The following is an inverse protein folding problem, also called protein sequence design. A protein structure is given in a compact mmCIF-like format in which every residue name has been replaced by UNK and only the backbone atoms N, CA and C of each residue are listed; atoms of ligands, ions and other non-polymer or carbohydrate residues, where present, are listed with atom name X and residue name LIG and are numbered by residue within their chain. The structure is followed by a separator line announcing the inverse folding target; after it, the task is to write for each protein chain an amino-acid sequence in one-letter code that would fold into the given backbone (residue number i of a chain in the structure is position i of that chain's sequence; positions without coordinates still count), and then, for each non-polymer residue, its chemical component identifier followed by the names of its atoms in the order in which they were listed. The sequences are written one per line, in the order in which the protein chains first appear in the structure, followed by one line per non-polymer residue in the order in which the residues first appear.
data_IF_139684067216
#
_entry.id   IF_139684067216
#
_cell.length_a   1.000
_cell.length_b   1.000
_cell.length_c   1.000
_cell.angle_alpha   90.00
_cell.angle_beta   90.00
_cell.angle_gamma   90.00
#
_symmetry.space_group_name_H-M   'P 1'
#
loop_
_entity.id
_entity.type
_entity.pdbx_description
1 polymer ?
#
# COMPACT_ATOMS: atom_id res chain seq x y z
N UNK A 1 42.64 -3.70 11.61
CA UNK A 1 42.24 -4.24 12.89
C UNK A 1 40.88 -3.68 13.11
N UNK A 2 39.72 -4.28 13.69
CA UNK A 2 38.70 -3.40 14.59
C UNK A 2 38.76 -3.64 15.57
N UNK A 3 39.66 -3.16 16.58
CA UNK A 3 39.91 -3.15 17.87
C UNK A 3 38.94 -2.56 18.72
N UNK A 4 37.70 -1.82 18.56
CA UNK A 4 36.95 -1.45 19.32
C UNK A 4 35.47 -1.92 18.62
N UNK A 5 35.18 -2.74 17.48
CA UNK A 5 33.96 -3.68 17.77
C UNK A 5 33.23 -3.10 16.89
N UNK A 6 33.41 -2.16 16.59
CA UNK A 6 32.66 -0.94 15.99
C UNK A 6 31.89 -1.56 14.45
N UNK A 7 32.53 -2.09 13.30
CA UNK A 7 32.34 -2.41 11.76
C UNK A 7 31.31 -3.14 11.60
N UNK A 8 31.19 -4.11 12.60
CA UNK A 8 30.11 -5.23 12.69
C UNK A 8 28.84 -4.92 12.75
N UNK A 9 28.29 -4.40 13.99
CA UNK A 9 27.20 -3.44 13.75
C UNK A 9 27.00 -2.98 12.85
N UNK A 10 27.85 -1.48 12.25
CA UNK A 10 27.29 -1.09 11.41
C UNK A 10 26.83 -1.77 9.89
N UNK A 11 27.46 -3.05 9.44
CA UNK A 11 27.08 -4.06 8.60
C UNK A 11 25.86 -4.76 8.82
N UNK A 12 25.69 -4.57 10.27
CA UNK A 12 24.39 -5.50 10.54
C UNK A 12 23.12 -4.30 10.06
N UNK A 13 23.66 -2.98 10.28
CA UNK A 13 22.35 -1.58 10.20
C UNK A 13 22.37 -1.72 8.73
N UNK A 14 23.32 -1.67 8.10
CA UNK A 14 23.44 -1.53 6.56
C UNK A 14 22.74 -3.00 6.12
N UNK A 15 22.68 -4.21 6.21
CA UNK A 15 21.76 -4.99 6.22
C UNK A 15 20.29 -4.96 6.46
N UNK A 16 19.84 -4.19 7.55
CA UNK A 16 18.78 -4.07 8.09
C UNK A 16 17.94 -3.11 7.24
N UNK A 17 18.92 -1.66 7.15
CA UNK A 17 18.21 -0.96 5.82
C UNK A 17 17.79 -1.69 4.62
N UNK A 18 18.94 -2.51 3.88
CA UNK A 18 18.56 -3.06 2.99
C UNK A 18 17.29 -4.03 2.84
N UNK A 19 16.59 -4.72 4.28
CA UNK A 19 15.81 -5.51 4.20
C UNK A 19 14.51 -4.66 4.38
N UNK A 20 14.69 -3.00 4.73
CA UNK A 20 13.54 -2.45 5.55
C UNK A 20 13.05 -1.90 3.83
N UNK A 21 14.24 -1.72 2.42
CA UNK A 21 13.98 -0.98 1.82
C UNK A 21 12.43 -1.07 0.90
N UNK A 22 12.08 -2.21 0.74
CA UNK A 22 10.99 -2.62 0.21
C UNK A 22 10.04 -2.48 0.60
N UNK A 23 9.53 -2.36 1.57
CA UNK A 23 8.45 -1.74 2.64
C UNK A 23 8.26 -0.33 2.32
N UNK A 24 9.31 0.50 2.38
CA UNK A 24 9.45 1.91 1.94
C UNK A 24 9.15 2.31 0.26
N UNK A 25 9.29 1.45 -0.57
CA UNK A 25 9.45 1.20 -1.67
C UNK A 25 7.37 1.34 -2.29
N UNK A 26 7.31 0.19 -1.71
CA UNK A 26 5.56 -0.39 -1.49
C UNK A 26 4.99 0.60 -1.03
N UNK A 27 4.92 1.10 0.13
CA UNK A 27 4.19 1.88 0.66
C UNK A 27 4.26 3.66 0.00
N UNK A 28 5.06 4.62 -0.03
CA UNK A 28 5.98 5.63 -0.83
C UNK A 28 5.12 5.40 -2.68
N UNK A 29 4.94 3.95 -2.87
CA UNK A 29 4.10 3.79 -4.13
C UNK A 29 3.00 3.71 -4.06
N UNK A 30 2.08 3.04 -3.16
CA UNK A 30 0.57 3.44 -2.26
C UNK A 30 0.27 5.19 -1.85
N UNK A 31 1.07 5.63 -1.50
CA UNK A 31 0.93 7.24 -1.18
C UNK A 31 1.06 8.11 -2.39
N UNK A 32 1.89 7.73 -2.97
CA UNK A 32 1.65 8.44 -4.74
C UNK A 32 1.05 7.97 -5.64
N UNK A 33 0.19 7.39 -5.23
CA UNK A 33 -0.64 6.51 -6.64
C UNK A 33 -1.87 7.45 -7.00
N UNK A 34 -2.03 8.49 -5.57
CA UNK A 34 -2.85 10.17 -6.30
C UNK A 34 -1.82 10.49 -7.58
N UNK A 35 -1.04 10.30 -7.82
CA UNK A 35 -0.21 11.38 -8.77
C UNK A 35 0.64 10.52 -9.99
N UNK A 36 0.70 9.00 -9.68
CA UNK A 36 1.54 8.14 -10.59
C UNK A 36 0.34 7.55 -11.72
N UNK A 37 0.96 7.51 -12.70
CA UNK A 37 0.03 6.91 -13.56
C UNK A 37 -0.38 5.16 -14.12
N UNK A 38 -1.55 4.83 -14.06
CA UNK A 38 -2.06 3.31 -14.26
C UNK A 38 -1.73 3.15 -15.52
N UNK A 39 -2.76 1.63 -16.08
CA UNK A 39 -2.43 1.57 -17.18
C UNK A 39 -3.33 1.61 -18.25
N UNK A 40 -4.33 2.59 -17.51
CA UNK A 40 -5.38 2.78 -18.01
C UNK A 40 -5.12 4.73 -18.86
N UNK A 41 -4.29 5.02 -17.95
CA UNK A 41 -3.40 6.55 -18.79
C UNK A 41 -4.26 7.49 -17.61
N UNK A 42 -4.87 7.07 -16.44
CA UNK A 42 -5.62 7.83 -15.22
C UNK A 42 -4.42 7.43 -14.14
N UNK A 43 -4.24 8.31 -13.24
CA UNK A 43 -3.23 8.00 -11.90
C UNK A 43 -4.22 6.76 -11.30
N UNK A 44 -3.49 5.97 -10.06
CA UNK A 44 -3.67 4.67 -9.51
C UNK A 44 -4.87 4.90 -9.26
N UNK A 45 -4.86 5.85 -7.77
CA UNK A 45 -5.97 6.43 -7.48
C UNK A 45 -6.58 7.33 -7.92
N UNK A 46 -7.55 7.25 -8.98
CA UNK A 46 -8.68 8.57 -9.76
C UNK A 46 -10.11 8.30 -9.14
N UNK A 47 -10.54 9.34 -9.79
CA UNK A 47 -12.27 9.30 -10.04
C UNK A 47 -12.64 9.00 -10.99
N UNK A 48 -11.70 9.00 -12.19
CA UNK A 48 -12.13 8.65 -13.53
C UNK A 48 -12.27 7.63 -14.38
N UNK A 49 -11.69 6.86 -13.84
CA UNK A 49 -11.20 5.55 -14.57
C UNK A 49 -12.16 5.05 -15.53
N UNK A 50 -12.17 4.78 -16.66
CA UNK A 50 -12.89 4.56 -17.61
C UNK A 50 -12.68 3.27 -17.82
N UNK A 51 -14.50 2.99 -17.41
CA UNK A 51 -15.51 1.69 -18.16
C UNK A 51 -15.76 1.48 -19.35
N UNK A 52 -15.77 0.78 -20.03
CA UNK A 52 -16.33 0.66 -21.49
C UNK A 52 -17.69 -0.30 -21.28
N UNK A 53 -18.78 -0.04 -22.29
CA UNK A 53 -19.99 -0.84 -21.95
C UNK A 53 -19.97 -2.35 -22.69
N UNK A 54 -18.84 -2.33 -23.72
CA UNK A 54 -18.57 -3.12 -24.72
C UNK A 54 -17.25 -3.97 -24.03
N UNK A 55 -16.83 -5.19 -24.08
CA UNK A 55 -15.84 -5.83 -24.61
C UNK A 55 -14.64 -5.37 -25.42
N UNK A 56 -14.71 -4.72 -26.40
CA UNK A 56 -14.01 -4.12 -27.66
C UNK A 56 -13.23 -2.75 -27.23
N UNK A 57 -14.04 -2.32 -25.94
CA UNK A 57 -13.45 -0.61 -25.43
C UNK A 57 -14.55 -0.22 -26.35
N UNK A 58 -15.51 -0.21 -26.93
CA UNK A 58 -16.27 0.96 -27.64
C UNK A 58 -17.28 1.27 -27.23
N UNK A 59 -17.97 2.56 -27.10
CA UNK A 59 -19.00 3.38 -26.61
C UNK A 59 -18.86 4.18 -25.85
N UNK A 60 -19.60 4.84 -25.05
CA UNK A 60 -19.53 5.90 -24.17
C UNK A 60 -18.57 5.15 -22.45
N UNK A 61 -17.66 5.45 -22.22
CA UNK A 61 -17.11 4.79 -20.94
C UNK A 61 -17.88 5.76 -19.73
N UNK A 62 -18.24 4.78 -18.88
CA UNK A 62 -18.92 5.33 -17.26
C UNK A 62 -17.40 5.29 -16.83
N UNK A 63 -17.36 6.60 -16.18
CA UNK A 63 -16.18 6.48 -15.39
C UNK A 63 -16.15 6.40 -13.54
N UNK A 64 -15.65 5.75 -12.85
CA UNK A 64 -15.34 4.81 -11.80
C UNK A 64 -14.61 5.52 -10.92
N UNK A 65 -15.08 5.28 -10.30
CA UNK A 65 -13.58 5.89 -8.65
C UNK A 65 -13.15 4.95 -8.24
N UNK A 66 -11.70 5.06 -7.75
CA UNK A 66 -11.78 3.88 -6.56
C UNK A 66 -10.64 4.33 -5.29
N UNK A 67 -11.37 5.97 -5.11
CA UNK A 67 -11.10 6.49 -4.17
C UNK A 67 -12.27 7.37 -3.82
N UNK A 68 -12.16 7.91 -2.14
CA UNK A 68 -13.55 8.46 -1.79
C UNK A 68 -12.31 9.33 -1.00
N UNK A 69 -12.93 10.70 -1.04
CA UNK A 69 -12.41 11.77 -0.09
C UNK A 69 -13.46 12.21 0.76
N UNK A 70 -13.56 12.68 1.82
CA UNK A 70 -14.53 12.86 2.55
C UNK A 70 -14.56 14.26 3.05
N UNK A 71 -16.14 14.62 2.66
CA UNK A 71 -16.19 16.01 2.27
C UNK A 71 -17.34 16.70 3.78
N UNK A 72 -17.60 17.42 4.03
CA UNK A 72 -18.68 17.94 4.99
C UNK A 72 -20.46 17.16 4.47
N UNK A 73 -20.68 16.22 5.21
CA UNK A 73 -21.85 15.64 5.15
C UNK A 73 -21.40 14.19 4.24
N UNK A 74 -20.52 13.92 4.32
CA UNK A 74 -19.71 12.46 3.69
C UNK A 74 -19.83 11.19 4.88
N UNK A 75 -20.34 10.14 4.39
CA UNK A 75 -20.09 9.13 5.55
C UNK A 75 -18.92 9.30 6.18
N UNK A 76 -19.22 9.11 7.31
CA UNK A 76 -18.26 9.66 9.07
C UNK A 76 -18.06 10.83 9.17
N UNK A 77 -18.35 11.55 8.31
CA UNK A 77 -17.50 13.23 8.29
C UNK A 77 -18.39 14.28 8.43
N UNK A 78 -18.34 14.56 9.87
CA UNK A 78 -18.79 16.16 9.61
C UNK A 78 -18.22 17.37 9.51
N UNK A 79 -16.95 17.67 8.57
CA UNK A 79 -16.01 18.40 7.77
C UNK A 79 -15.22 17.57 6.76
N UNK A 80 -14.33 18.70 6.46
CA UNK A 80 -13.73 17.93 5.10
C UNK A 80 -12.67 17.61 6.15
N UNK A 81 -12.30 16.33 5.85
CA UNK A 81 -11.17 15.64 6.04
C UNK A 81 -9.88 15.74 5.59
N UNK A 82 -8.68 16.10 6.37
CA UNK A 82 -7.67 16.75 6.18
C UNK A 82 -6.49 15.40 7.08
N UNK A 83 -6.99 14.55 7.32
CA UNK A 83 -6.05 13.16 8.19
C UNK A 83 -5.73 12.68 7.01
N UNK A 84 -4.97 11.20 7.73
CA UNK A 84 -4.48 10.32 6.53
C UNK A 84 -5.40 9.86 5.98
N UNK A 85 -4.73 9.26 4.58
CA UNK A 85 -5.03 8.26 4.24
C UNK A 85 -5.36 6.58 4.64
N UNK A 86 -6.20 5.37 4.04
CA UNK A 86 -6.58 4.53 4.48
C UNK A 86 -6.58 3.38 3.32
N UNK A 87 -6.39 2.53 3.07
CA UNK A 87 -6.57 1.68 1.77
C UNK A 87 -7.07 0.38 2.08
N UNK A 88 -8.26 -0.05 1.73
CA UNK A 88 -8.47 -1.58 1.03
C UNK A 88 -7.56 -1.94 -0.22
N UNK A 89 -7.17 -3.64 0.18
CA UNK A 89 -6.74 -4.28 -1.45
C UNK A 89 -7.15 -5.10 -1.09
N UNK A 90 -7.17 -6.01 -2.84
CA UNK A 90 -7.84 -7.01 -2.82
C UNK A 90 -6.22 -8.45 -2.87
N UNK A 91 -5.78 -9.02 -2.40
CA UNK A 91 -4.31 -9.91 -2.44
C UNK A 91 -4.93 -10.85 -2.85
N UNK A 92 -5.51 -11.73 -2.86
CA UNK A 92 -6.16 -12.67 -3.10
C UNK A 92 -5.63 -13.60 -4.49
N UNK A 93 -5.69 -12.09 -5.41
CA UNK A 93 -5.66 -12.96 -6.72
C UNK A 93 -3.83 -12.93 -7.16
N UNK A 94 -3.58 -13.54 -8.40
CA UNK A 94 -2.42 -14.01 -9.01
C UNK A 94 -1.50 -12.68 -9.06
N UNK A 95 -2.42 -11.35 -9.66
CA UNK A 95 -1.64 -10.29 -10.30
C UNK A 95 -1.95 -9.65 -9.03
N UNK A 96 -1.19 -8.51 -8.42
CA UNK A 96 -1.67 -7.73 -6.77
C UNK A 96 -1.76 -6.41 -7.33
N UNK A 97 -2.12 -5.67 -6.45
CA UNK A 97 -2.38 -3.89 -6.56
C UNK A 97 -1.16 -3.19 -7.02
N UNK A 98 -0.28 -3.97 -6.27
CA UNK A 98 1.05 -3.31 -6.26
C UNK A 98 2.21 -4.79 -6.53
N UNK A 99 2.92 -4.20 -7.32
CA UNK A 99 4.07 -5.43 -8.13
C UNK A 99 5.22 -4.93 -7.56
N UNK A 100 6.08 -5.68 -6.55
CA UNK A 100 7.16 -5.07 -6.17
C UNK A 100 8.40 -6.28 -6.68
N UNK A 101 9.14 -5.56 -7.56
CA UNK A 101 10.11 -6.22 -8.87
C UNK A 101 11.72 -6.21 -7.91
N UNK A 102 11.88 -7.24 -7.85
CA UNK A 102 13.36 -7.76 -7.17
C UNK A 102 14.56 -7.79 -8.41
N UNK A 103 14.57 -6.69 -9.70
CA UNK A 103 15.50 -7.36 -10.37
C UNK A 103 17.01 -8.06 -9.92
N UNK A 104 17.81 -7.68 -8.77
CA UNK A 104 18.85 -7.70 -7.96
C UNK A 104 18.89 -7.36 -6.79
N UNK A 105 19.26 -8.46 -6.02
CA UNK A 105 18.78 -8.43 -5.01
C UNK A 105 20.33 -7.61 -4.15
N UNK A 106 19.87 -7.18 -2.62
CA UNK A 106 21.07 -6.45 -1.96
C UNK A 106 22.45 -7.22 -1.67
N UNK A 107 23.65 -7.38 -2.19
CA UNK A 107 24.90 -7.44 -1.96
C UNK A 107 25.90 -6.72 -1.21
N UNK A 108 26.22 -7.05 -0.76
CA UNK A 108 27.49 -6.99 -0.13
C UNK A 108 28.70 -6.83 -0.70
N UNK A 109 29.07 -5.62 -1.49
CA UNK A 109 30.18 -5.88 -2.12
C UNK A 109 31.64 -5.29 -0.86
N UNK A 110 32.69 -6.33 -1.21
CA UNK A 110 33.70 -5.34 -0.27
C UNK A 110 34.98 -5.47 -1.59
N UNK A 111 35.50 -4.49 -0.91
CA UNK A 111 36.95 -4.08 -1.69
C UNK A 111 37.77 -3.93 -0.78
N UNK A 112 38.79 -5.64 -0.74
CA UNK A 112 39.41 -5.26 0.19
C UNK A 112 41.01 -5.84 0.27
N UNK A 113 41.29 -6.25 -1.45
CA UNK A 113 42.50 -6.66 -2.01
C UNK A 113 43.82 -5.58 -1.97
N UNK A 114 44.61 -5.86 -1.07
CA UNK A 114 45.66 -4.75 -0.75
C UNK A 114 46.52 -4.57 -1.99
N UNK A 115 45.96 -5.46 -3.58
CA UNK A 115 47.11 -5.34 -4.50
C UNK A 115 45.98 -4.30 -5.63
N UNK A 116 45.06 -4.25 -5.50
CA UNK A 116 43.87 -3.41 -6.14
C UNK A 116 43.14 -2.25 -5.60
N UNK A 117 42.81 -1.16 -6.60
CA UNK A 117 42.03 -0.05 -6.14
C UNK A 117 42.80 0.40 -5.00
N UNK A 118 41.57 1.34 -4.32
CA UNK A 118 42.19 2.24 -3.13
C UNK A 118 42.83 1.26 -1.86
N UNK A 119 42.69 -0.02 -1.71
CA UNK A 119 43.38 -0.53 -0.51
C UNK A 119 44.81 -0.36 -1.09
N UNK A 120 45.48 -0.96 -2.13
CA UNK A 120 46.33 -0.39 -2.65
C UNK A 120 47.03 1.41 -2.55
N UNK A 121 46.19 2.02 -3.25
CA UNK A 121 46.94 3.83 -3.56
C UNK A 121 46.57 4.34 -1.47
N UNK A 122 45.73 3.54 -1.25
CA UNK A 122 45.20 4.46 -0.18
C UNK A 122 45.09 3.98 1.37
N UNK A 123 45.81 2.65 1.69
CA UNK A 123 45.28 1.48 2.28
C UNK A 123 44.04 1.74 2.83
N UNK A 124 42.94 2.12 2.01
CA UNK A 124 41.36 2.02 2.85
C UNK A 124 40.69 0.86 2.12
N UNK A 125 40.00 0.18 2.96
CA UNK A 125 39.02 -1.11 2.71
C UNK A 125 37.91 -0.22 2.35
N UNK A 126 36.58 -0.52 1.38
CA UNK A 126 35.75 0.17 0.70
C UNK A 126 34.64 -0.97 1.02
N UNK A 127 33.62 -0.93 1.67
CA UNK A 127 32.60 -1.96 1.83
C UNK A 127 31.24 -1.03 0.88
N UNK A 128 30.72 -1.95 0.58
CA UNK A 128 29.30 -1.38 -0.48
C UNK A 128 28.24 -2.37 -0.80
N UNK A 129 26.77 -1.56 -0.62
CA UNK A 129 25.80 -2.44 -1.12
C UNK A 129 25.32 -2.32 -2.34
N UNK A 130 24.18 -2.95 -3.29
CA UNK A 130 24.04 -2.17 -4.52
C UNK A 130 22.60 -3.61 -5.08
N UNK A 131 21.56 -3.02 -4.80
CA UNK A 131 20.18 -3.82 -5.34
C UNK A 131 19.43 -2.92 -6.54
N UNK A 132 18.87 -3.78 -7.39
CA UNK A 132 17.96 -3.03 -8.22
C UNK A 132 16.69 -3.63 -8.08
N UNK A 133 16.00 -2.63 -7.06
CA UNK A 133 14.16 -2.90 -6.75
C UNK A 133 13.51 -1.70 -7.80
N UNK A 134 12.00 -2.23 -7.80
CA UNK A 134 11.01 -0.95 -8.07
C UNK A 134 9.73 -1.37 -7.67
N UNK A 135 8.77 -0.75 -7.66
CA UNK A 135 7.56 -0.66 -7.39
C UNK A 135 6.93 -0.55 -8.60
N UNK A 136 5.23 -0.96 -9.16
CA UNK A 136 4.78 -0.99 -9.78
C UNK A 136 3.02 -0.92 -9.77
N UNK A 137 2.44 -0.57 -10.36
CA UNK A 137 1.01 -1.05 -10.45
C UNK A 137 0.36 -2.08 -11.01
N UNK A 138 -0.40 -2.73 -9.95
CA UNK A 138 -1.27 -3.64 -11.01
C UNK A 138 -2.44 -3.29 -11.33
N UNK A 139 -3.66 -4.13 -11.18
CA UNK A 139 -5.22 -3.39 -11.14
C UNK A 139 -5.64 -2.45 -10.43
N UNK A 140 -5.95 -1.17 -10.82
CA UNK A 140 -6.62 -0.30 -9.76
C UNK A 140 -7.59 -0.60 -9.34
N UNK A 141 -8.50 -1.43 -9.81
CA UNK A 141 -9.78 -2.23 -9.71
C UNK A 141 -9.88 -3.24 -8.02
N UNK A 142 -8.57 -3.61 -7.79
CA UNK A 142 -7.95 -3.96 -6.67
C UNK A 142 -7.54 -2.95 -5.54
N UNK A 143 -7.72 -2.23 -5.57
CA UNK A 143 -7.19 -1.31 -4.20
C UNK A 143 -8.35 0.28 -4.42
N UNK A 144 -8.40 0.36 -2.92
CA UNK A 144 -9.57 1.66 -2.89
C UNK A 144 -9.04 2.29 -2.01
N UNK A 145 -8.46 3.39 -1.97
CA UNK A 145 -8.04 4.38 -1.37
C UNK A 145 -9.35 5.24 -0.69
N UNK A 146 -9.44 5.80 1.05
CA UNK A 146 -10.06 6.41 1.59
C UNK A 146 -9.46 7.37 2.23
N UNK A 147 -9.69 8.91 1.92
CA UNK A 147 -9.44 9.87 2.59
C UNK A 147 -10.49 10.15 3.77
N UNK A 148 -10.89 9.65 4.92
CA UNK A 148 -12.02 9.60 5.63
C UNK A 148 -11.45 9.89 6.78
N UNK A 149 -12.08 9.78 7.74
CA UNK A 149 -12.21 9.09 9.65
C UNK A 149 -12.56 7.49 9.23
N UNK A 150 -11.58 6.66 10.02
CA UNK A 150 -11.72 4.95 10.05
C UNK A 150 -12.31 4.45 10.89
N UNK A 151 -14.17 4.70 10.31
CA UNK A 151 -15.48 4.52 10.98
C UNK A 151 -15.73 3.08 10.50
N UNK A 152 -16.66 2.22 11.18
CA UNK A 152 -17.76 1.24 10.59
C UNK A 152 -17.89 1.64 9.39
N UNK A 153 -18.40 2.47 9.35
CA UNK A 153 -19.41 2.89 8.10
C UNK A 153 -18.68 3.05 6.67
N UNK A 154 -17.61 4.05 7.21
CA UNK A 154 -16.80 4.11 5.83
C UNK A 154 -15.89 2.82 5.51
N UNK A 155 -15.69 2.14 6.31
CA UNK A 155 -15.08 0.81 6.25
C UNK A 155 -16.23 -0.32 5.43
N UNK A 156 -17.37 -0.18 5.50
CA UNK A 156 -18.63 -0.95 5.01
C UNK A 156 -18.84 -0.35 3.49
N UNK A 157 -18.47 1.50 3.49
CA UNK A 157 -18.55 2.21 2.12
C UNK A 157 -17.56 1.29 1.00
N UNK A 158 -16.44 1.69 1.39
CA UNK A 158 -15.21 1.80 0.36
C UNK A 158 -15.39 -0.24 0.41
N UNK A 159 -15.45 -0.96 1.23
CA UNK A 159 -16.16 -2.64 0.89
C UNK A 159 -17.28 -2.42 -0.36
N UNK A 160 -18.05 -1.98 0.10
CA UNK A 160 -19.39 -2.31 -1.14
C UNK A 160 -18.58 -1.61 -2.46
N UNK A 161 -18.25 -0.16 -2.49
CA UNK A 161 -17.62 -0.02 -3.59
C UNK A 161 -16.70 -0.84 -4.58
N UNK A 162 -15.94 -1.31 -3.79
CA UNK A 162 -14.95 -2.37 -4.78
C UNK A 162 -15.63 -3.65 -5.00
N UNK A 163 -16.80 -3.92 -4.57
CA UNK A 163 -17.60 -5.38 -4.84
C UNK A 163 -18.25 -4.75 -5.70
N UNK A 164 -18.51 -3.64 -6.03
CA UNK A 164 -19.53 -3.17 -7.50
C UNK A 164 -18.58 -3.12 -8.52
N UNK A 165 -17.30 -2.93 -8.64
CA UNK A 165 -16.51 -3.04 -9.95
C UNK A 165 -16.92 -3.91 -11.03
N UNK A 166 -16.66 -3.66 -12.22
CA UNK A 166 -17.20 -4.39 -13.27
C UNK A 166 -16.04 -3.55 -14.33
N UNK A 167 -15.75 -5.22 -15.19
CA UNK A 167 -15.15 -5.26 -16.22
C UNK A 167 -15.89 -4.62 -17.21
N UNK A 168 -14.86 -3.98 -18.59
CA UNK A 168 -15.69 -3.75 -19.67
C UNK A 168 -16.74 -4.77 -20.31
N UNK A 169 -17.86 -4.55 -20.59
CA UNK A 169 -19.01 -5.09 -20.97
C UNK A 169 -19.97 -5.61 -19.56
N UNK A 170 -19.54 -4.65 -18.65
CA UNK A 170 -20.89 -4.99 -17.45
C UNK A 170 -19.82 -6.13 -16.33
N UNK A 171 -19.84 -6.97 -16.88
CA UNK A 171 -19.23 -8.01 -16.49
C UNK A 171 -18.31 -7.92 -14.71
N UNK A 172 -19.34 -8.17 -13.53
CA UNK A 172 -18.77 -8.13 -12.03
C UNK A 172 -17.04 -8.75 -12.11
N UNK A 173 -16.52 -8.12 -11.29
CA UNK A 173 -15.05 -8.46 -11.33
C UNK A 173 -15.36 -9.33 -10.18
N UNK A 174 -15.80 -9.29 -9.46
CA UNK A 174 -15.75 -10.44 -8.11
C UNK A 174 -15.13 -9.87 -7.58
N UNK A 175 -14.40 -8.81 -6.93
CA UNK A 175 -12.83 -7.94 -6.02
C UNK A 175 -13.74 -8.25 -4.64
N UNK A 176 -13.13 -8.67 -3.79
CA UNK A 176 -13.24 -8.64 -2.26
C UNK A 176 -11.98 -8.07 -1.34
N UNK A 177 -12.28 -7.14 -0.65
CA UNK A 177 -11.03 -6.47 -0.25
C UNK A 177 -10.55 -7.73 1.19
N UNK A 178 -9.38 -8.05 1.19
CA UNK A 178 -8.96 -8.72 1.84
C UNK A 178 -7.62 -8.37 3.18
N UNK A 179 -7.20 -7.38 3.02
CA UNK A 179 -6.46 -6.34 3.29
C UNK A 179 -6.58 -4.95 3.64
N UNK A 180 -6.32 -4.30 4.99
CA UNK A 180 -6.95 -3.00 5.16
C UNK A 180 -5.47 -2.37 5.64
N UNK A 181 -5.00 -1.39 4.63
CA UNK A 181 -3.53 -0.99 5.22
C UNK A 181 -3.93 0.48 5.60
N UNK A 182 -3.33 0.87 7.06
CA UNK A 182 -3.42 2.29 7.66
C UNK A 182 -1.88 2.87 8.43
N UNK A 183 -1.78 3.76 8.15
CA UNK A 183 -0.52 4.39 8.91
C UNK A 183 -0.73 4.34 10.23
N UNK A 184 0.71 4.19 11.26
CA UNK A 184 0.82 3.95 12.35
C UNK A 184 -0.35 4.93 13.59
N UNK A 185 -0.48 5.98 13.00
CA UNK A 185 -1.78 7.06 13.51
C UNK A 185 -3.06 6.44 13.99
N UNK A 186 -3.35 5.79 12.76
CA UNK A 186 -5.46 4.89 12.75
C UNK A 186 -4.65 3.73 13.29
N UNK A 187 -3.75 2.82 13.63
CA UNK A 187 -3.43 1.70 14.33
C UNK A 187 -4.14 1.52 15.11
N UNK A 188 -4.28 2.02 16.36
CA UNK A 188 -5.96 1.91 17.36
C UNK A 188 -7.14 1.84 17.03
N UNK A 189 -7.32 2.33 16.40
CA UNK A 189 -9.12 2.62 15.97
C UNK A 189 -8.69 1.19 14.77
N UNK A 190 -7.91 0.57 13.94
CA UNK A 190 -8.46 -0.45 12.75
C UNK A 190 -8.06 -1.24 13.83
N UNK A 191 -7.38 -1.86 15.03
CA UNK A 191 -7.84 -2.28 15.60
C UNK A 191 -9.15 -2.47 16.49
N UNK A 192 -9.34 -1.94 16.92
CA UNK A 192 -10.53 -1.61 17.51
C UNK A 192 -11.51 -2.13 16.82
N UNK A 193 -11.78 -1.48 15.37
CA UNK A 193 -12.43 -2.31 14.49
C UNK A 193 -12.48 -3.84 13.90
N UNK A 194 -11.38 -4.19 14.14
CA UNK A 194 -10.98 -5.41 13.20
C UNK A 194 -11.24 -6.71 14.31
N UNK A 195 -10.65 -6.21 15.29
CA UNK A 195 -10.12 -7.26 16.81
C UNK A 195 -12.10 -7.30 17.46
N UNK A 196 -12.10 -6.13 17.68
CA UNK A 196 -12.99 -6.13 18.74
C UNK A 196 -14.51 -7.60 18.65
N UNK A 197 -14.64 -7.71 19.49
CA UNK A 197 -16.10 -8.57 19.15
C UNK A 197 -17.18 -7.91 19.26
N UNK A 198 -17.24 -6.84 20.11
CA UNK A 198 -18.54 -5.85 20.78
C UNK A 198 -18.60 -4.86 20.17
N UNK A 199 -19.43 -3.49 19.43
CA UNK A 199 -19.38 -2.49 19.81
C UNK A 199 -20.72 -1.92 20.70
N UNK A 200 -20.44 -0.56 20.87
CA UNK A 200 -21.38 0.76 21.58
C UNK A 200 -22.72 0.81 20.21
N UNK A 201 -23.29 0.54 20.48
CA UNK A 201 -24.50 1.50 19.32
C UNK A 201 -25.75 1.75 20.47
N UNK A 202 -25.48 3.25 20.37
CA UNK A 202 -26.09 4.06 21.43
C UNK A 202 -26.45 3.54 22.74
N UNK A 203 -27.58 2.85 23.59
CA UNK A 203 -27.20 2.35 24.72
C UNK A 203 -27.34 0.47 24.51
N UNK A 204 -27.44 0.20 23.03
CA UNK A 204 -27.10 -1.14 22.99
C UNK A 204 -25.87 -1.81 23.04
N UNK A 205 -25.38 -2.79 22.55
CA UNK A 205 -24.18 -3.88 22.79
C UNK A 205 -24.62 -4.37 21.35
N UNK A 206 -24.30 -4.41 20.05
CA UNK A 206 -23.73 -5.02 18.88
C UNK A 206 -22.65 -5.91 18.41
N UNK A 207 -23.03 -7.31 17.66
CA UNK A 207 -21.63 -7.95 16.97
C UNK A 207 -20.87 -7.03 16.09
N UNK A 208 -19.26 -7.41 16.36
CA UNK A 208 -19.20 -6.89 15.28
C UNK A 208 -18.77 -7.49 13.81
N UNK A 209 -19.48 -6.76 13.02
CA UNK A 209 -19.64 -7.41 11.39
C UNK A 209 -18.69 -7.88 10.70
N UNK A 210 -17.77 -6.67 11.10
CA UNK A 210 -16.19 -6.86 10.32
C UNK A 210 -15.15 -7.63 11.17
N UNK A 211 -15.23 -7.76 12.02
CA UNK A 211 -14.39 -8.61 12.91
C UNK A 211 -13.94 -9.88 11.85
N UNK A 212 -12.22 -10.37 11.64
CA UNK A 212 -12.12 -11.49 10.71
C UNK A 212 -12.42 -11.64 9.41
N UNK A 213 -12.99 -10.17 8.88
CA UNK A 213 -12.84 -10.01 7.51
C UNK A 213 -11.51 -9.22 6.64
N UNK A 214 -10.67 -8.98 7.44
CA UNK A 214 -9.72 -8.31 6.67
C UNK A 214 -8.16 -8.29 7.43
N UNK A 215 -7.21 -9.08 6.63
CA UNK A 215 -6.06 -8.60 7.63
C UNK A 215 -5.55 -6.95 7.37
N UNK A 216 -5.13 -6.80 8.90
CA UNK A 216 -4.43 -5.77 9.40
C UNK A 216 -3.09 -5.34 9.08
N UNK A 217 -2.95 -4.72 7.79
CA UNK A 217 -1.25 -3.95 7.78
C UNK A 217 -1.00 -2.54 8.21
N UNK A 218 -0.21 -2.74 9.17
CA UNK A 218 0.12 -1.16 9.73
C UNK A 218 1.33 -0.70 8.95
N UNK A 219 0.99 0.30 8.52
CA UNK A 219 2.75 0.60 7.73
C UNK A 219 2.94 1.92 8.05
N UNK A 220 4.65 1.77 8.71
CA UNK A 220 5.25 2.98 9.26
C UNK A 220 5.99 4.09 7.99
N UNK A 221 5.72 4.08 6.85
CA UNK A 221 6.21 4.43 5.99
C UNK A 221 4.64 5.40 5.24
N UNK A 222 3.68 5.50 5.49
CA UNK A 222 2.47 5.78 5.06
C UNK A 222 2.56 7.11 5.96
#
# INVERSE_FOLDING_TARGET
DDNLGIYSPLFQEMGRAAAVQPDELVFAALRDGISAACYDGQNFFDTEHPVYPKVDGSGDAQMVSNMFVAKTGSVGAQADYSGPAWYLLDCSRAVKPLIYQDRRKAELVAQTKVDEGRAFTDNEFVFGASARRNVGYGFWQMAYMMQSPLTLDALWHGWSAMREFTADGGRKLGIKPTHIVVPTSLEKQAVQLLERELFADGNATVSNEMKGKLELVVADYL
#
